data_IF_520275523492
#
_entry.id   IF_520275523492
#
_cell.length_a   1.000
_cell.length_b   1.000
_cell.length_c   1.000
_cell.angle_alpha   90.00
_cell.angle_beta   90.00
_cell.angle_gamma   90.00
#
_symmetry.space_group_name_H-M   'P 1'
#
loop_
_entity.id
_entity.type
_entity.pdbx_description
1 polymer ?
#
# COMPACT_ATOMS: atom_id res chain seq x y z
N UNK A 1 0.45 -23.91 -5.82
CA UNK A 1 -0.02 -22.48 -5.09
C UNK A 1 1.15 -22.50 -4.14
N UNK A 2 1.82 -21.33 -4.67
CA UNK A 2 2.86 -20.59 -3.39
C UNK A 2 2.21 -20.48 -2.67
N UNK A 3 3.15 -20.86 -0.88
CA UNK A 3 2.38 -20.82 -0.16
C UNK A 3 3.21 -19.24 0.65
N UNK A 4 2.49 -18.58 1.34
CA UNK A 4 3.17 -17.70 2.03
C UNK A 4 4.36 -17.81 3.29
N UNK A 5 4.80 -18.68 2.93
CA UNK A 5 5.72 -19.00 4.00
C UNK A 5 6.96 -20.39 3.05
N UNK A 6 6.51 -20.59 1.49
CA UNK A 6 7.55 -20.86 0.56
C UNK A 6 8.81 -20.12 0.22
N UNK A 7 9.59 -21.14 0.17
CA UNK A 7 11.24 -19.79 -0.11
C UNK A 7 11.10 -18.98 -1.70
N UNK A 8 10.16 -19.13 -2.24
CA UNK A 8 10.08 -18.55 -3.63
C UNK A 8 9.06 -17.47 -3.22
N UNK A 9 8.50 -17.49 -2.16
CA UNK A 9 7.48 -16.41 -2.40
C UNK A 9 7.92 -15.02 -1.82
N UNK A 10 7.78 -13.76 -2.51
CA UNK A 10 8.45 -12.51 -2.63
C UNK A 10 7.87 -11.27 -2.38
N UNK A 11 8.18 -10.06 -1.30
CA UNK A 11 6.90 -9.25 -1.38
C UNK A 11 6.44 -8.97 -3.31
N UNK A 12 7.15 -8.73 -4.11
CA UNK A 12 6.93 -8.53 -5.46
C UNK A 12 5.43 -8.95 -6.03
N UNK A 13 5.18 -10.59 -5.57
CA UNK A 13 3.81 -11.21 -6.09
C UNK A 13 2.89 -10.16 -5.37
N UNK A 14 3.16 -9.82 -3.97
CA UNK A 14 1.97 -8.87 -3.54
C UNK A 14 1.78 -7.74 -4.48
N UNK A 15 2.62 -7.41 -4.37
CA UNK A 15 2.69 -5.68 -5.48
C UNK A 15 2.21 -5.95 -6.58
N UNK A 16 2.29 -7.23 -7.41
CA UNK A 16 1.43 -7.52 -8.72
C UNK A 16 0.41 -7.58 -8.54
N UNK A 17 -0.35 -8.15 -7.59
CA UNK A 17 -1.86 -8.14 -7.73
C UNK A 17 -2.13 -6.57 -7.07
N UNK A 18 -1.51 -6.27 -6.56
CA UNK A 18 -1.69 -4.91 -5.91
C UNK A 18 -1.99 -3.94 -7.58
N UNK A 19 -0.75 -4.28 -8.30
CA UNK A 19 -0.68 -3.08 -9.49
C UNK A 19 -2.01 -3.47 -10.05
N UNK A 20 -2.54 -4.96 -10.46
CA UNK A 20 -3.24 -5.12 -11.23
C UNK A 20 -4.67 -4.67 -10.45
N UNK A 21 -4.67 -4.55 -9.43
CA UNK A 21 -6.32 -3.87 -9.03
C UNK A 21 -5.91 -2.34 -9.04
N UNK A 22 -4.82 -1.58 -9.10
CA UNK A 22 -4.67 -0.32 -9.52
C UNK A 22 -5.23 0.03 -10.83
N UNK A 23 -4.44 -0.76 -11.81
CA UNK A 23 -4.97 -0.38 -13.19
C UNK A 23 -6.74 -0.84 -13.17
N UNK A 24 -6.88 -1.71 -12.77
CA UNK A 24 -8.49 -2.05 -12.80
C UNK A 24 -9.27 -0.81 -12.50
N UNK A 25 -8.81 0.21 -11.07
CA UNK A 25 -9.28 1.28 -10.37
C UNK A 25 -10.33 0.65 -9.71
N UNK A 26 -9.93 -1.06 -8.90
CA UNK A 26 -10.41 -1.27 -7.84
C UNK A 26 -10.69 -0.43 -6.67
N UNK A 27 -11.32 -0.06 -5.73
CA UNK A 27 -11.52 0.01 -4.48
C UNK A 27 -11.05 -0.63 -3.09
N UNK A 28 -9.92 -0.63 -2.43
CA UNK A 28 -9.47 -1.03 -1.62
C UNK A 28 -9.75 -0.93 0.04
N UNK A 29 -10.45 -2.09 0.22
CA UNK A 29 -10.61 -1.79 2.11
C UNK A 29 -10.06 -2.47 2.81
N UNK A 30 -9.74 -1.54 3.45
CA UNK A 30 -8.08 -1.51 4.73
C UNK A 30 -8.34 -2.82 5.94
N UNK A 31 -7.99 -3.96 5.39
CA UNK A 31 -8.38 -4.96 6.32
C UNK A 31 -7.90 -5.14 7.76
N UNK A 32 -7.03 -4.71 8.03
CA UNK A 32 -6.06 -4.05 9.48
C UNK A 32 -5.92 -2.78 9.75
N UNK A 33 -5.87 -2.32 10.75
CA UNK A 33 -5.42 -0.84 11.92
C UNK A 33 -4.24 -0.76 10.83
N UNK A 34 -4.15 0.88 10.92
CA UNK A 34 -2.82 1.42 10.31
C UNK A 34 -2.05 1.86 11.49
N UNK A 35 -1.80 0.78 12.54
CA UNK A 35 -0.63 1.25 13.23
C UNK A 35 0.59 0.79 13.01
N UNK A 36 1.38 1.01 13.81
CA UNK A 36 3.19 1.11 13.32
C UNK A 36 3.15 -0.10 13.08
N UNK A 37 2.86 -0.74 14.20
CA UNK A 37 3.21 -2.42 13.97
C UNK A 37 2.65 -3.41 12.99
N UNK A 38 1.60 -2.58 11.82
CA UNK A 38 1.22 -3.26 11.04
C UNK A 38 1.93 -2.50 9.89
N UNK A 39 2.18 -1.33 9.72
CA UNK A 39 2.94 -0.35 8.48
C UNK A 39 4.63 -0.69 8.31
N UNK A 40 5.05 -0.56 9.76
CA UNK A 40 6.47 -0.25 9.84
C UNK A 40 7.04 -1.98 10.23
N UNK A 41 8.33 -1.98 9.27
CA UNK A 41 8.90 -3.08 9.34
C UNK A 41 10.68 -2.66 9.54
N UNK A 42 11.14 -3.40 10.82
CA UNK A 42 12.61 -2.77 11.28
C UNK A 42 13.62 -3.23 10.02
N UNK A 43 13.32 -4.76 9.36
CA UNK A 43 14.36 -4.87 8.59
C UNK A 43 13.96 -4.55 7.12
N UNK A 44 12.09 -4.67 6.89
CA UNK A 44 12.41 -4.16 5.12
C UNK A 44 11.94 -3.02 5.21
N UNK A 45 11.68 -2.11 6.17
CA UNK A 45 11.32 -0.44 6.14
C UNK A 45 10.23 -0.76 6.01
N UNK A 46 8.99 -1.61 5.94
CA UNK A 46 7.65 -1.46 5.69
C UNK A 46 6.98 -2.92 5.84
N UNK A 47 6.34 -3.40 6.37
CA UNK A 47 4.92 -4.56 6.08
C UNK A 47 4.77 -4.55 4.57
N UNK A 48 3.95 -5.99 4.14
CA UNK A 48 3.48 -5.72 3.17
C UNK A 48 1.97 -5.01 3.32
N UNK A 49 1.20 -4.99 4.14
CA UNK A 49 0.33 -3.69 4.33
C UNK A 49 0.76 -1.97 4.07
N UNK A 50 1.99 -2.00 4.78
CA UNK A 50 2.78 -0.35 4.62
C UNK A 50 3.29 -0.38 3.12
N UNK A 51 3.46 -1.15 2.40
CA UNK A 51 3.97 -1.20 0.81
C UNK A 51 2.51 -1.39 0.11
N UNK A 52 1.80 -2.00 0.23
CA UNK A 52 0.10 -1.55 -0.37
C UNK A 52 0.08 -0.60 -0.32
N UNK A 53 -0.72 0.39 0.94
CA UNK A 53 -0.95 1.93 1.22
C UNK A 53 0.26 2.55 1.05
N UNK A 54 1.36 2.28 0.43
CA UNK A 54 2.53 3.03 -0.22
C UNK A 54 1.56 3.11 -1.73
N UNK A 55 1.74 2.07 -2.40
CA UNK A 55 1.22 2.38 -3.72
C UNK A 55 0.20 2.84 -3.91
N UNK A 56 -1.31 2.61 -3.21
CA UNK A 56 -2.45 3.42 -3.10
C UNK A 56 -2.17 4.47 -3.62
N UNK A 57 -1.69 5.33 -1.64
CA UNK A 57 -1.14 6.93 -2.02
C UNK A 57 -0.66 7.22 -3.22
N UNK A 58 0.59 6.62 -3.72
CA UNK A 58 1.12 6.89 -5.00
C UNK A 58 0.67 7.29 -6.62
N UNK A 59 -0.41 6.47 -6.28
CA UNK A 59 -1.12 6.16 -7.51
C UNK A 59 -2.23 6.39 -8.18
N UNK A 60 -2.97 7.66 -7.12
CA UNK A 60 -4.07 8.39 -7.50
C UNK A 60 -5.27 7.88 -6.21
N UNK A 61 -4.34 7.33 -5.68
CA UNK A 61 -6.33 7.20 -4.64
C UNK A 61 -5.75 7.71 -3.04
N UNK A 62 -7.25 8.01 -2.66
CA UNK A 62 -7.37 8.62 -1.35
C UNK A 62 -8.15 7.93 -0.56
N UNK A 63 -8.15 7.99 0.68
CA UNK A 63 -8.29 6.98 1.60
C UNK A 63 -9.38 8.23 2.52
N UNK A 64 -11.05 7.20 2.38
CA UNK A 64 -12.03 7.48 2.70
C UNK A 64 -12.52 6.16 3.69
N UNK A 65 -13.22 6.94 5.24
CA UNK A 65 -14.22 6.61 6.08
C UNK A 65 -15.24 5.81 5.79
N UNK A 66 -15.20 4.11 5.61
CA UNK A 66 -16.15 3.56 5.24
C UNK A 66 -17.11 2.66 6.50
N UNK A 67 -18.61 3.20 6.37
CA UNK A 67 -19.34 2.93 7.44
C UNK A 67 -19.23 1.43 7.67
N UNK A 68 -19.05 0.21 7.12
CA UNK A 68 -19.24 -0.84 6.83
C UNK A 68 -18.07 -1.94 7.38
N UNK A 69 -16.99 -1.78 6.46
CA UNK A 69 -15.92 -2.09 6.67
C UNK A 69 -14.22 -1.03 7.32
N UNK A 70 -14.78 -0.03 7.52
CA UNK A 70 -13.77 0.90 8.52
C UNK A 70 -13.06 1.89 7.54
N UNK A 71 -12.32 1.41 7.08
CA UNK A 71 -11.88 2.91 5.80
C UNK A 71 -11.27 2.05 4.76
N UNK A 72 -11.38 2.51 3.68
CA UNK A 72 -11.53 2.43 1.71
C UNK A 72 -10.37 3.53 1.11
N UNK A 73 -9.61 3.14 0.28
CA UNK A 73 -8.72 3.83 -0.74
C UNK A 73 -9.72 3.74 -1.87
N UNK A 74 -9.87 4.93 -2.06
CA UNK A 74 -10.86 4.75 -3.90
C UNK A 74 -10.02 5.70 -4.72
N UNK A 75 -10.15 5.36 -5.99
CA UNK A 75 -9.11 5.85 -6.87
C UNK A 75 -9.75 7.33 -7.27
N UNK A 76 -9.08 8.35 -7.24
CA UNK A 76 -9.46 9.76 -7.51
C UNK A 76 -8.41 10.73 -8.79
N UNK A 77 -7.93 9.97 -9.03
CA UNK A 77 -6.99 10.27 -9.90
C UNK A 77 -6.84 8.78 -11.22
N UNK A 78 -7.41 8.91 -11.98
CA UNK A 78 -7.80 7.59 -12.54
C UNK A 78 -6.40 7.39 -13.47
N UNK A 79 -6.07 9.20 -14.07
CA UNK A 79 -5.15 8.96 -15.03
C UNK A 79 -3.30 8.57 -14.52
N UNK A 80 -3.42 8.85 -13.15
CA UNK A 80 -2.38 8.36 -12.22
C UNK A 80 -1.93 7.26 -11.63
N UNK A 81 -3.20 6.33 -11.82
CA UNK A 81 -3.61 4.87 -11.36
C UNK A 81 -3.46 4.54 -12.85
N UNK A 82 -3.41 4.80 -14.34
CA UNK A 82 -3.77 4.07 -15.71
C UNK A 82 -1.97 3.90 -15.83
N UNK A 83 -1.24 4.78 -15.17
CA UNK A 83 0.19 5.53 -15.68
C UNK A 83 1.27 4.65 -14.35
N UNK A 84 0.31 3.54 -13.65
CA UNK A 84 1.02 3.18 -12.43
C UNK A 84 2.06 1.91 -13.02
N UNK A 85 3.25 1.90 -12.70
CA UNK A 85 4.41 0.84 -13.04
C UNK A 85 5.27 0.87 -11.71
N UNK A 86 6.08 -0.77 -12.08
CA UNK A 86 6.86 -0.68 -10.92
C UNK A 86 8.07 -0.12 -10.62
N UNK A 87 8.34 0.39 -12.29
CA UNK A 87 9.33 1.33 -11.84
C UNK A 87 9.17 2.70 -11.00
N UNK A 88 7.58 3.12 -11.22
CA UNK A 88 7.58 4.22 -10.40
C UNK A 88 7.16 3.67 -9.00
N UNK A 89 6.84 2.63 -8.60
CA UNK A 89 6.55 2.61 -7.32
C UNK A 89 7.76 1.97 -6.39
N UNK A 90 8.70 1.45 -7.29
CA UNK A 90 10.33 1.32 -6.89
C UNK A 90 10.92 2.13 -6.20
N UNK A 91 10.73 3.52 -7.03
CA UNK A 91 11.43 5.30 -7.10
C UNK A 91 10.18 5.36 -5.41
N UNK A 92 9.12 4.99 -5.51
CA UNK A 92 7.84 5.64 -4.60
C UNK A 92 8.71 4.95 -2.76
N UNK A 93 9.32 3.85 -3.00
CA UNK A 93 9.74 2.57 -2.04
C UNK A 93 10.65 3.30 -1.71
N UNK A 94 11.69 3.83 -2.19
CA UNK A 94 13.21 4.13 -2.01
C UNK A 94 13.05 5.09 -0.95
N UNK A 95 12.27 6.33 -1.39
CA UNK A 95 12.08 7.67 -1.19
C UNK A 95 11.38 7.62 0.24
N UNK A 96 10.54 6.65 0.30
CA UNK A 96 9.50 6.56 1.90
C UNK A 96 10.67 5.70 2.38
N UNK A 97 11.65 4.84 1.74
CA UNK A 97 12.80 4.47 3.26
C UNK A 97 13.72 5.25 3.63
N UNK A 98 14.07 6.04 2.57
CA UNK A 98 15.14 7.01 3.21
C UNK A 98 14.46 8.52 3.54
N UNK A 99 13.28 8.60 3.75
CA UNK A 99 12.51 9.92 4.62
C UNK A 99 12.29 9.61 5.85
N UNK A 100 11.76 8.11 6.23
CA UNK A 100 10.64 8.07 7.31
C UNK A 100 9.87 8.06 6.34
N UNK A 101 9.06 8.17 5.61
CA UNK A 101 7.66 8.53 4.97
C UNK A 101 6.73 7.28 5.19
N UNK A 102 6.62 6.11 5.08
CA UNK A 102 5.73 5.07 6.06
C UNK A 102 5.23 5.55 7.13
N UNK A 103 5.98 6.69 7.82
CA UNK A 103 5.52 6.73 9.26
C UNK A 103 4.11 7.81 8.79
N UNK A 104 3.81 7.98 7.53
CA UNK A 104 2.48 9.28 7.47
C UNK A 104 1.56 8.33 7.14
N UNK A 105 1.61 6.81 7.07
CA UNK A 105 0.15 6.28 6.71
C UNK A 105 0.18 5.77 7.99
N UNK A 106 0.06 5.85 8.95
CA UNK A 106 0.63 5.13 10.24
C UNK A 106 -1.09 5.93 10.87
N UNK A 107 -2.23 5.83 10.89
CA UNK A 107 -3.80 6.49 11.47
C UNK A 107 -2.62 7.20 13.20
N UNK A 108 -2.76 7.99 13.15
CA UNK A 108 -2.82 8.99 14.50
C UNK A 108 -3.51 9.14 15.16
N UNK A 109 -3.81 8.52 16.22
CA UNK A 109 -4.95 8.87 17.16
C UNK A 109 -5.33 10.16 17.42
N UNK A 110 -6.89 10.61 17.00
CA UNK A 110 -7.15 11.84 17.16
C UNK A 110 -7.03 12.26 19.01
N UNK A 111 -6.03 13.07 19.17
CA UNK A 111 -5.57 13.77 20.56
C UNK A 111 -7.22 14.38 21.42
#
# INVERSE_FOLDING_TARGET
MLKVDDHDWSPALNDSWLMGGIHARFDFYVASPRTEQNILDPTYAATVTGRELLGLTTFGYTLHPNTRLGEVYVCTDQACALRASFVAYQKAFDSAKSSGGFSKLVKRDAS
#
